data_IF_532173221799
#
_entry.id   IF_532173221799
#
_cell.length_a   1.000
_cell.length_b   1.000
_cell.length_c   1.000
_cell.angle_alpha   90.00
_cell.angle_beta   90.00
_cell.angle_gamma   90.00
#
_symmetry.space_group_name_H-M   'P 1'
#
loop_
_entity.id
_entity.type
_entity.pdbx_description
1 polymer ?
#
# COMPACT_ATOMS: atom_id res chain seq x y z
N UNK A 1 19.18 -11.27 45.29
CA UNK A 1 18.98 -11.44 44.00
C UNK A 1 18.19 -10.64 43.54
N UNK A 2 17.39 -9.91 43.89
CA UNK A 2 16.26 -9.26 43.42
C UNK A 2 16.45 -7.86 42.54
N UNK A 3 17.59 -7.16 42.45
CA UNK A 3 18.36 -5.96 42.06
C UNK A 3 18.79 -5.92 40.16
N UNK A 4 19.37 -7.83 40.07
CA UNK A 4 19.83 -8.12 39.06
C UNK A 4 18.47 -8.12 38.20
N UNK A 5 17.08 -8.90 38.33
CA UNK A 5 15.98 -9.09 37.64
C UNK A 5 14.71 -7.22 37.60
N UNK A 6 15.23 -6.50 38.29
CA UNK A 6 14.69 -5.55 38.10
C UNK A 6 15.55 -4.56 37.32
N UNK A 7 16.69 -4.56 37.18
CA UNK A 7 17.33 -4.09 36.23
C UNK A 7 17.44 -4.78 34.87
N UNK A 8 17.33 -6.26 34.40
CA UNK A 8 17.16 -6.71 33.21
C UNK A 8 16.09 -6.23 32.51
N UNK A 9 14.95 -6.98 32.98
CA UNK A 9 13.88 -6.43 32.63
C UNK A 9 13.96 -5.39 31.80
N UNK A 10 13.92 -4.18 31.95
CA UNK A 10 13.56 -2.96 31.34
C UNK A 10 14.98 -2.86 30.37
N UNK A 11 16.53 -3.67 30.55
CA UNK A 11 16.57 -3.46 29.11
C UNK A 11 16.40 -4.51 28.13
N UNK A 12 16.22 -5.79 28.46
CA UNK A 12 15.46 -6.83 27.52
C UNK A 12 14.22 -6.05 27.01
N UNK A 13 13.35 -5.21 27.53
CA UNK A 13 11.64 -4.30 26.36
C UNK A 13 13.09 -3.13 26.01
N UNK A 14 14.03 -2.78 26.22
CA UNK A 14 15.05 -1.71 25.81
C UNK A 14 15.33 -2.08 24.63
N UNK A 15 15.73 -3.52 24.45
CA UNK A 15 16.26 -4.07 23.64
C UNK A 15 15.45 -4.91 22.17
N UNK A 16 14.28 -5.33 22.53
CA UNK A 16 13.09 -5.71 22.10
C UNK A 16 12.54 -4.59 21.51
N UNK A 17 11.98 -3.28 21.86
CA UNK A 17 12.00 -2.09 21.38
C UNK A 17 12.73 -1.84 19.87
N UNK A 18 13.77 -1.21 20.50
CA UNK A 18 14.87 -1.54 19.64
C UNK A 18 14.84 -2.40 18.39
N UNK A 19 14.50 -3.69 18.73
CA UNK A 19 14.24 -4.61 17.95
C UNK A 19 13.50 -4.77 16.99
N UNK A 20 12.45 -4.08 17.32
CA UNK A 20 10.83 -3.69 16.58
C UNK A 20 10.74 -3.01 15.67
N UNK A 21 11.49 -1.43 15.96
CA UNK A 21 11.66 0.00 15.42
C UNK A 21 12.76 -0.82 14.68
N UNK A 22 14.13 -1.35 14.15
CA UNK A 22 15.01 -1.61 13.21
C UNK A 22 14.02 -2.40 11.93
N UNK A 23 13.02 -3.25 12.41
CA UNK A 23 12.64 -4.39 11.43
C UNK A 23 11.54 -3.33 10.84
N UNK A 24 10.53 -2.53 12.04
CA UNK A 24 9.56 -1.50 10.94
C UNK A 24 10.20 -0.68 10.00
N UNK A 25 11.70 -0.11 10.35
CA UNK A 25 12.25 0.68 9.88
C UNK A 25 12.78 0.12 8.39
N UNK A 26 13.18 -1.19 8.43
CA UNK A 26 13.43 -2.34 7.37
C UNK A 26 12.38 -2.52 6.43
N UNK A 27 11.38 -2.63 6.79
CA UNK A 27 9.76 -2.72 6.10
C UNK A 27 9.55 -2.02 5.17
N UNK A 28 9.64 -0.43 6.08
CA UNK A 28 8.97 0.51 5.24
C UNK A 28 10.15 1.21 4.41
N UNK A 29 11.54 1.22 4.24
CA UNK A 29 12.24 1.00 2.97
C UNK A 29 12.03 0.14 1.87
N UNK A 30 12.21 -1.49 2.46
CA UNK A 30 11.60 -1.87 1.17
C UNK A 30 10.75 -1.80 0.47
N UNK A 31 9.12 -1.26 1.05
CA UNK A 31 8.32 -0.54 0.39
C UNK A 31 8.27 0.39 -0.59
N UNK A 32 8.98 1.44 0.37
CA UNK A 32 9.46 2.46 -0.51
C UNK A 32 10.27 1.81 -1.81
N UNK A 33 10.88 1.43 -2.01
CA UNK A 33 11.93 1.10 -2.75
C UNK A 33 10.94 0.11 -4.20
N UNK A 34 10.08 -0.45 -3.23
CA UNK A 34 8.66 -0.79 -3.98
C UNK A 34 8.34 0.14 -4.92
N UNK A 35 7.83 1.04 -4.44
CA UNK A 35 6.83 2.20 -4.90
C UNK A 35 7.83 3.16 -5.93
N UNK A 36 9.51 3.65 -6.04
CA UNK A 36 9.98 4.13 -6.05
C UNK A 36 10.06 3.30 -7.53
N UNK A 37 10.27 2.01 -7.32
CA UNK A 37 10.38 0.80 -9.06
C UNK A 37 8.97 0.74 -10.29
N UNK A 38 8.17 1.60 -9.34
CA UNK A 38 6.96 1.13 -10.04
C UNK A 38 5.88 0.42 -9.63
N UNK A 39 6.45 -0.71 -8.54
CA UNK A 39 5.51 -1.84 -8.29
C UNK A 39 4.39 -1.21 -7.41
N UNK A 40 3.52 -2.12 -7.65
CA UNK A 40 2.00 -2.00 -6.86
C UNK A 40 2.14 -2.74 -5.64
N UNK A 41 1.93 -2.14 -4.55
CA UNK A 41 2.09 -2.83 -2.87
C UNK A 41 0.77 -3.09 -2.50
N UNK A 42 0.06 -2.28 -3.27
CA UNK A 42 -1.92 -2.34 -2.47
C UNK A 42 -2.42 -4.03 -2.16
N UNK A 43 -3.33 -4.25 -1.53
CA UNK A 43 -4.07 -5.62 -1.67
C UNK A 43 -5.30 -5.46 -2.43
N UNK A 44 -5.32 -4.41 -2.79
CA UNK A 44 -6.85 -4.25 -3.84
C UNK A 44 -6.08 -3.32 -4.74
N UNK A 45 -6.19 -3.58 -6.12
CA UNK A 45 -6.31 -2.78 -7.02
C UNK A 45 -7.53 -1.50 -7.20
N UNK A 46 -7.37 -0.34 -7.42
CA UNK A 46 -8.26 0.69 -7.36
C UNK A 46 -9.45 0.06 -8.69
N UNK A 47 -10.43 0.81 -8.76
CA UNK A 47 -11.22 0.76 -10.50
C UNK A 47 -10.75 1.50 -11.41
N UNK A 48 -11.51 0.60 -12.23
CA UNK A 48 -10.94 0.87 -13.69
C UNK A 48 -8.89 0.00 -13.94
N UNK A 49 -8.58 -0.23 -12.68
CA UNK A 49 -7.65 -1.60 -12.87
C UNK A 49 -7.89 -2.93 -11.76
N UNK A 50 -7.12 -4.14 -12.77
CA UNK A 50 -6.97 -5.35 -12.18
C UNK A 50 -5.54 -5.88 -11.75
N UNK A 51 -5.20 -6.80 -10.63
CA UNK A 51 -4.08 -7.24 -10.68
C UNK A 51 -3.83 -8.35 -11.73
N UNK A 52 -2.32 -7.94 -12.24
CA UNK A 52 -1.85 -9.23 -13.05
C UNK A 52 -2.52 -10.41 -12.78
N UNK A 53 -2.54 -11.55 -13.22
CA UNK A 53 -2.20 -12.80 -12.51
C UNK A 53 -0.66 -13.02 -12.29
N UNK A 54 -0.06 -12.58 -12.95
CA UNK A 54 1.64 -13.07 -13.53
C UNK A 54 2.29 -12.67 -12.55
N UNK A 55 2.30 -11.30 -12.06
CA UNK A 55 2.93 -10.27 -11.53
C UNK A 55 1.90 -9.62 -10.34
N UNK A 56 1.89 -9.85 -9.05
CA UNK A 56 0.79 -8.92 -8.41
C UNK A 56 1.24 -7.41 -7.69
N UNK A 57 2.52 -7.33 -8.12
CA UNK A 57 2.90 -6.08 -8.36
C UNK A 57 2.53 -4.91 -9.89
N UNK A 58 2.22 -5.55 -10.06
CA UNK A 58 1.83 -5.46 -11.83
C UNK A 58 0.16 -4.94 -11.83
N UNK A 59 -0.35 -3.91 -12.31
CA UNK A 59 -1.86 -3.69 -12.15
C UNK A 59 -2.17 -3.83 -13.93
N UNK A 60 -3.30 -4.36 -14.60
CA UNK A 60 -3.67 -4.39 -15.60
C UNK A 60 -4.62 -3.51 -15.62
N UNK A 61 -5.03 -2.55 -16.96
CA UNK A 61 -6.37 -1.74 -17.22
C UNK A 61 -7.19 -3.12 -17.12
N UNK A 62 -8.54 -2.71 -16.28
CA UNK A 62 -9.91 -3.22 -16.85
C UNK A 62 -10.70 -2.57 -17.60
N UNK A 63 -10.63 -3.25 -18.67
CA UNK A 63 -11.57 -2.63 -20.19
C UNK A 63 -12.74 -2.57 -20.00
N UNK A 64 -13.74 -3.28 -19.07
CA UNK A 64 -14.90 -3.04 -18.08
C UNK A 64 -14.91 -1.54 -17.73
N UNK A 65 -14.24 -1.69 -16.76
CA UNK A 65 -14.40 -0.19 -15.97
C UNK A 65 -14.18 0.72 -16.72
N UNK A 66 -13.10 0.67 -17.89
CA UNK A 66 -12.16 1.91 -17.96
C UNK A 66 -13.04 2.31 -19.72
N UNK A 67 -14.06 1.67 -19.93
CA UNK A 67 -15.36 2.10 -20.82
C UNK A 67 -16.52 2.83 -20.11
N UNK A 68 -16.80 2.71 -19.02
CA UNK A 68 -17.06 3.47 -18.04
C UNK A 68 -16.69 5.08 -18.06
N UNK A 69 -15.22 4.81 -17.12
CA UNK A 69 -14.77 5.80 -16.93
C UNK A 69 -14.47 6.72 -18.39
N UNK A 70 -14.47 6.30 -19.57
CA UNK A 70 -13.81 7.17 -20.56
C UNK A 70 -15.70 7.59 -20.78
N UNK A 71 -16.61 7.18 -20.60
CA UNK A 71 -18.49 7.38 -20.68
C UNK A 71 -18.39 8.21 -19.86
N UNK A 72 -18.06 8.58 -18.63
CA UNK A 72 -18.30 9.26 -17.48
C UNK A 72 -17.39 10.62 -18.02
N UNK A 73 -16.30 10.55 -18.48
CA UNK A 73 -15.53 11.80 -18.84
C UNK A 73 -16.25 12.36 -20.00
N UNK A 74 -16.36 11.69 -21.11
CA UNK A 74 -17.27 12.00 -22.34
C UNK A 74 -18.27 12.72 -21.88
N UNK A 75 -19.14 12.45 -21.17
CA UNK A 75 -20.33 13.21 -20.96
C UNK A 75 -20.01 14.31 -19.97
N UNK A 76 -19.12 14.14 -19.16
CA UNK A 76 -18.98 15.40 -18.55
C UNK A 76 -18.58 16.50 -19.57
N UNK A 77 -17.69 16.29 -20.59
CA UNK A 77 -17.09 17.19 -21.70
C UNK A 77 -18.35 17.43 -22.03
N UNK A 78 -19.20 16.50 -22.82
CA UNK A 78 -20.18 17.01 -23.34
C UNK A 78 -21.25 18.11 -23.04
N UNK A 79 -21.07 18.65 -21.53
CA UNK A 79 -22.39 19.68 -20.92
C UNK A 79 -23.19 18.66 -20.31
N UNK A 80 -23.49 17.60 -20.62
CA UNK A 80 -24.59 16.81 -19.63
C UNK A 80 -24.39 17.03 -18.34
N UNK A 81 -24.48 17.73 -18.02
CA UNK A 81 -25.02 18.20 -16.22
C UNK A 81 -26.19 17.06 -15.79
N UNK A 82 -26.59 16.91 -15.30
CA UNK A 82 -27.94 15.95 -14.80
C UNK A 82 -28.84 16.90 -14.79
N UNK A 83 -29.84 17.57 -15.72
CA UNK A 83 -30.72 18.12 -15.46
C UNK A 83 -31.68 17.42 -14.26
N UNK A 84 -31.67 18.22 -13.17
CA UNK A 84 -33.12 17.85 -12.06
C UNK A 84 -34.28 17.85 -12.18
#
# INVERSE_FOLDING_TARGET
SDDADQIIVPFKNLINDAYCRDISIKIRSQLDVKKKNGQFIGNFAAYGYLKDPEDKNHLIVDEYAADIVRLIFNLKMMGTVHKE
#
